data_IF_771424493163
#
_entry.id   IF_771424493163
#
_cell.length_a   1.000
_cell.length_b   1.000
_cell.length_c   1.000
_cell.angle_alpha   90.00
_cell.angle_beta   90.00
_cell.angle_gamma   90.00
#
_symmetry.space_group_name_H-M   'P 1'
#
loop_
_entity.id
_entity.type
_entity.pdbx_description
1 polymer ?
#
# COMPACT_ATOMS: atom_id res chain seq x y z
N UNK A 1 53.27 -61.25 18.80
CA UNK A 1 52.57 -60.63 17.53
C UNK A 1 51.71 -59.88 18.33
N UNK A 2 51.96 -58.21 18.31
CA UNK A 2 50.83 -57.61 18.94
C UNK A 2 49.25 -57.50 17.93
N UNK A 3 48.14 -57.04 18.13
CA UNK A 3 47.29 -56.77 17.06
C UNK A 3 46.86 -55.34 17.72
N UNK A 4 47.41 -54.35 16.70
CA UNK A 4 47.18 -52.88 16.70
C UNK A 4 45.30 -52.87 16.57
N UNK A 5 44.77 -52.41 17.26
CA UNK A 5 43.26 -52.01 17.04
C UNK A 5 42.98 -50.75 16.90
N UNK A 6 42.92 -50.56 15.78
CA UNK A 6 42.43 -48.86 15.12
C UNK A 6 40.98 -48.55 15.36
N UNK A 7 41.02 -47.31 16.26
CA UNK A 7 39.22 -47.31 16.90
C UNK A 7 39.20 -46.17 15.70
N UNK A 8 38.04 -46.43 15.05
CA UNK A 8 37.75 -45.32 14.18
C UNK A 8 37.13 -44.48 14.48
N UNK A 9 36.63 -43.05 14.91
CA UNK A 9 35.65 -42.53 16.01
C UNK A 9 35.08 -42.01 15.02
N UNK A 10 33.35 -42.09 14.83
CA UNK A 10 33.10 -41.40 13.87
C UNK A 10 32.37 -40.51 14.13
N UNK A 11 32.60 -38.89 13.50
CA UNK A 11 31.69 -37.99 13.99
C UNK A 11 30.77 -37.47 13.20
N UNK A 12 29.93 -38.15 14.05
CA UNK A 12 28.61 -37.19 13.04
C UNK A 12 28.18 -36.18 13.49
N UNK A 13 28.51 -35.12 12.37
CA UNK A 13 28.19 -33.36 11.97
C UNK A 13 26.55 -33.63 11.66
N UNK A 14 25.83 -33.02 13.09
CA UNK A 14 24.39 -32.91 13.16
C UNK A 14 25.10 -31.57 12.01
N UNK A 15 24.79 -31.67 11.06
CA UNK A 15 23.88 -30.59 10.06
C UNK A 15 22.59 -30.38 10.75
N UNK A 16 22.43 -29.13 11.27
CA UNK A 16 21.05 -28.46 11.78
C UNK A 16 20.25 -27.83 10.71
N UNK A 17 19.47 -28.25 9.67
CA UNK A 17 19.14 -27.34 8.99
C UNK A 17 18.34 -26.53 10.07
N UNK A 18 19.18 -24.92 9.45
CA UNK A 18 17.91 -24.39 10.23
C UNK A 18 17.01 -23.97 9.57
N UNK A 19 15.78 -24.58 9.33
CA UNK A 19 14.31 -24.37 8.95
C UNK A 19 13.79 -22.83 9.14
N UNK A 20 14.31 -21.58 8.01
CA UNK A 20 14.01 -20.39 8.95
C UNK A 20 12.30 -20.54 8.46
N UNK A 21 11.65 -20.40 9.92
CA UNK A 21 10.35 -20.77 9.38
C UNK A 21 9.66 -19.42 8.77
N UNK A 22 9.34 -19.56 7.80
CA UNK A 22 8.98 -18.76 6.50
C UNK A 22 7.42 -18.15 7.43
N UNK A 23 7.71 -16.95 7.76
CA UNK A 23 6.15 -16.12 8.07
C UNK A 23 5.18 -17.09 7.45
N UNK A 24 3.60 -17.68 8.37
CA UNK A 24 2.45 -17.65 7.58
C UNK A 24 2.19 -16.52 7.00
N UNK A 25 1.82 -16.31 5.56
CA UNK A 25 1.25 -15.04 4.87
C UNK A 25 -0.31 -15.45 5.27
N UNK A 26 -0.69 -14.64 5.89
CA UNK A 26 -2.46 -15.09 5.85
C UNK A 26 -3.37 -14.09 5.10
N UNK A 27 -4.00 -14.69 4.89
CA UNK A 27 -5.51 -14.25 4.28
C UNK A 27 -6.40 -13.59 4.92
N UNK A 28 -6.57 -12.18 4.80
CA UNK A 28 -7.52 -11.33 5.59
C UNK A 28 -8.42 -10.99 5.14
N UNK A 29 -9.49 -10.60 5.68
CA UNK A 29 -10.62 -10.35 5.22
C UNK A 29 -11.04 -8.46 5.55
N UNK A 30 -10.69 -7.89 4.50
CA UNK A 30 -11.15 -6.35 4.59
C UNK A 30 -12.68 -6.03 4.28
N UNK A 31 -12.67 -5.05 4.20
CA UNK A 31 -13.93 -4.18 3.24
C UNK A 31 -13.94 -4.08 1.85
N UNK A 32 -14.90 -4.79 1.50
CA UNK A 32 -14.67 -5.47 0.04
C UNK A 32 -13.88 -6.84 -0.38
N UNK A 33 -13.81 -7.37 0.41
CA UNK A 33 -13.36 -8.91 0.37
C UNK A 33 -12.02 -9.48 0.84
N UNK A 34 -11.58 -10.84 0.25
CA UNK A 34 -10.20 -11.00 0.84
C UNK A 34 -8.97 -10.71 0.58
N UNK A 35 -7.86 -10.38 0.65
CA UNK A 35 -6.79 -10.21 0.62
C UNK A 35 -5.73 -10.91 1.09
N UNK A 36 -4.61 -11.23 0.12
CA UNK A 36 -3.40 -11.45 0.53
C UNK A 36 -2.25 -10.82 0.32
N UNK A 37 -1.12 -10.68 0.58
CA UNK A 37 0.08 -9.45 0.70
C UNK A 37 1.06 -10.18 0.67
N UNK A 38 2.09 -10.06 0.09
CA UNK A 38 4.05 -10.30 0.06
C UNK A 38 4.58 -10.17 1.55
N UNK A 39 5.65 -11.18 1.46
CA UNK A 39 6.33 -10.52 2.48
C UNK A 39 7.52 -9.79 2.00
N UNK A 40 8.16 -8.98 2.74
CA UNK A 40 9.58 -8.18 2.23
C UNK A 40 10.51 -9.08 1.71
N UNK A 41 11.32 -8.76 0.74
CA UNK A 41 12.63 -9.53 0.44
C UNK A 41 13.55 -9.40 1.37
N UNK A 42 14.02 -8.14 2.20
CA UNK A 42 15.04 -7.87 2.90
C UNK A 42 14.48 -8.13 4.29
N UNK A 43 13.38 -7.93 4.76
CA UNK A 43 12.60 -8.49 6.50
C UNK A 43 11.54 -9.66 6.34
N UNK A 44 11.72 -11.15 6.48
CA UNK A 44 10.97 -11.94 6.08
C UNK A 44 9.57 -11.87 7.32
N UNK A 45 10.04 -11.09 8.04
CA UNK A 45 8.75 -11.02 9.11
C UNK A 45 7.86 -9.58 8.77
N UNK A 46 8.26 -9.10 8.02
CA UNK A 46 7.30 -8.10 7.34
C UNK A 46 6.56 -8.42 6.22
N UNK A 47 4.74 -7.82 6.46
CA UNK A 47 3.99 -7.91 5.11
C UNK A 47 3.65 -6.87 4.97
N UNK A 48 3.97 -6.91 3.00
CA UNK A 48 2.86 -6.03 2.73
C UNK A 48 1.87 -6.15 1.68
N UNK A 49 1.13 -5.14 1.93
CA UNK A 49 0.04 -5.25 1.05
C UNK A 49 -0.27 -3.82 0.31
N UNK A 50 -0.14 -4.30 -1.12
CA UNK A 50 -0.40 -3.52 -2.24
C UNK A 50 -1.20 -2.80 -2.93
N UNK A 51 -2.19 -2.11 -3.48
CA UNK A 51 -3.04 -1.65 -3.96
C UNK A 51 -4.44 -2.15 -3.32
N UNK A 52 -4.43 -1.77 -2.41
CA UNK A 52 -5.72 -2.08 -2.10
C UNK A 52 -6.89 -0.88 -1.87
N UNK A 53 -7.62 -0.82 -2.83
CA UNK A 53 -9.00 0.14 -2.69
C UNK A 53 -9.75 0.32 -1.65
N UNK A 54 -9.41 1.61 -1.12
CA UNK A 54 -10.34 2.24 0.21
C UNK A 54 -11.38 2.51 0.03
N UNK A 55 -12.14 2.76 -1.76
CA UNK A 55 -13.33 3.46 -1.75
C UNK A 55 -13.24 2.85 -3.76
N UNK A 56 -14.78 2.86 -3.93
CA UNK A 56 -15.00 2.64 -5.74
C UNK A 56 -14.07 3.59 -6.11
N UNK A 57 -13.86 3.12 -7.59
CA UNK A 57 -13.12 4.04 -8.55
C UNK A 57 -13.76 5.11 -9.34
N UNK A 58 -13.49 6.33 -8.85
CA UNK A 58 -14.23 7.37 -9.64
C UNK A 58 -13.93 8.23 -10.60
N UNK A 59 -14.74 7.02 -10.98
CA UNK A 59 -14.53 6.99 -12.49
C UNK A 59 -15.90 7.50 -13.27
N UNK A 60 -16.20 8.31 -14.66
CA UNK A 60 -17.45 8.09 -15.44
C UNK A 60 -18.72 8.88 -14.19
N UNK A 61 -19.79 8.75 -14.11
CA UNK A 61 -20.78 9.01 -13.39
C UNK A 61 -20.29 9.43 -11.74
N UNK A 62 -19.01 8.97 -11.31
CA UNK A 62 -18.24 8.81 -9.72
C UNK A 62 -17.46 9.96 -9.70
N UNK A 63 -17.09 10.74 -11.04
CA UNK A 63 -15.93 11.65 -10.96
C UNK A 63 -16.34 13.05 -10.66
N UNK A 64 -15.85 13.49 -9.82
CA UNK A 64 -16.47 14.78 -8.95
C UNK A 64 -17.67 14.33 -7.94
N UNK A 65 -17.39 13.61 -7.52
CA UNK A 65 -18.25 12.85 -6.32
C UNK A 65 -17.50 12.72 -5.14
N UNK A 66 -18.20 12.45 -4.32
CA UNK A 66 -17.12 12.04 -2.83
C UNK A 66 -17.60 10.57 -2.96
N UNK A 67 -16.19 10.16 -2.05
CA UNK A 67 -15.72 8.86 -2.22
C UNK A 67 -17.41 7.80 -2.06
N UNK A 68 -17.30 6.84 -2.67
CA UNK A 68 -18.47 5.93 -2.45
C UNK A 68 -18.00 4.58 -2.09
N UNK A 69 -18.63 3.84 -1.40
CA UNK A 69 -18.12 2.42 -0.56
C UNK A 69 -17.33 1.47 -1.48
N UNK A 70 -16.42 0.90 -1.04
CA UNK A 70 -15.54 -0.30 -1.97
C UNK A 70 -16.26 -1.21 -2.48
N UNK A 71 -15.89 -1.25 -3.95
CA UNK A 71 -16.70 -2.58 -4.77
C UNK A 71 -16.35 -3.63 -4.47
N UNK A 72 -16.92 -4.32 -3.92
CA UNK A 72 -16.80 -5.96 -3.71
C UNK A 72 -16.59 -6.57 -4.76
N UNK A 73 -15.19 -7.72 -3.93
CA UNK A 73 -15.17 -8.92 -4.49
C UNK A 73 -15.03 -10.38 -4.15
N UNK A 74 -14.52 -11.09 -5.33
CA UNK A 74 -15.02 -12.57 -5.01
C UNK A 74 -13.26 -13.16 -4.95
N UNK A 75 -13.20 -14.19 -3.82
CA UNK A 75 -11.95 -14.82 -3.80
C UNK A 75 -10.52 -14.17 -2.71
N UNK A 76 -9.52 -14.48 -3.32
CA UNK A 76 -8.76 -13.63 -2.26
C UNK A 76 -7.99 -12.60 -3.82
N UNK A 77 -8.06 -11.78 -3.02
CA UNK A 77 -6.95 -10.67 -4.34
C UNK A 77 -5.15 -10.78 -3.70
N UNK A 78 -5.04 -11.01 -4.79
CA UNK A 78 -2.88 -10.86 -4.29
C UNK A 78 -2.77 -9.32 -4.46
N UNK A 79 -2.39 -8.69 -3.40
CA UNK A 79 -2.03 -7.73 -3.28
C UNK A 79 -0.53 -7.24 -3.49
N UNK A 80 -0.10 -7.66 -4.19
CA UNK A 80 1.51 -7.56 -4.98
C UNK A 80 1.48 -6.61 -5.59
N UNK A 81 0.97 -6.08 -5.95
CA UNK A 81 0.81 -4.67 -7.19
C UNK A 81 0.49 -3.58 -6.73
N UNK A 82 0.83 -2.12 -6.80
CA UNK A 82 0.91 -0.88 -6.16
C UNK A 82 -0.62 -0.86 -7.20
N UNK A 83 -1.66 0.17 -6.75
CA UNK A 83 -2.56 0.76 -7.62
C UNK A 83 -1.73 2.16 -8.35
N UNK A 84 -2.57 2.35 -9.40
CA UNK A 84 -2.31 3.63 -10.13
C UNK A 84 -2.31 5.07 -9.38
N UNK A 85 -1.38 6.01 -9.24
CA UNK A 85 -1.40 7.49 -9.04
C UNK A 85 -2.38 8.08 -10.16
N UNK A 86 -2.83 9.34 -9.41
CA UNK A 86 -4.51 10.02 -9.71
C UNK A 86 -3.51 10.83 -10.88
N UNK A 87 -4.02 11.31 -11.86
CA UNK A 87 -4.10 11.93 -13.26
C UNK A 87 -3.27 13.12 -12.69
N UNK A 88 -1.69 13.50 -13.16
CA UNK A 88 -1.59 14.52 -13.10
C UNK A 88 -0.61 14.80 -14.20
N UNK A 89 0.04 16.15 -14.26
CA UNK A 89 1.23 16.53 -15.08
C UNK A 89 2.75 15.74 -15.38
N UNK A 90 2.83 15.14 -16.97
CA UNK A 90 4.02 13.95 -16.99
C UNK A 90 4.62 14.97 -16.48
N UNK A 91 5.90 14.14 -15.73
CA UNK A 91 7.63 14.87 -15.41
C UNK A 91 8.32 13.86 -16.46
N UNK A 92 9.02 15.05 -16.56
CA UNK A 92 10.17 14.76 -17.72
C UNK A 92 11.22 14.36 -17.10
N UNK A 93 12.20 13.03 -17.23
CA UNK A 93 13.20 12.95 -16.56
C UNK A 93 14.23 13.45 -16.32
N UNK A 94 14.76 13.81 -15.33
CA UNK A 94 16.34 14.71 -15.07
C UNK A 94 16.14 14.93 -13.90
N UNK A 95 17.25 15.44 -13.27
CA UNK A 95 17.57 16.04 -11.78
C UNK A 95 16.81 15.48 -10.72
N UNK A 96 16.75 16.16 -10.06
CA UNK A 96 15.64 15.93 -8.52
C UNK A 96 14.08 15.21 -9.01
N UNK A 97 13.97 15.00 -9.95
CA UNK A 97 12.67 14.19 -10.62
C UNK A 97 12.98 12.83 -10.59
N UNK A 98 13.99 12.72 -11.18
CA UNK A 98 14.56 11.06 -11.45
C UNK A 98 14.98 10.58 -10.22
N UNK A 99 15.30 10.96 -8.96
CA UNK A 99 15.69 10.53 -7.88
C UNK A 99 14.46 10.41 -7.06
N UNK A 100 13.31 11.29 -7.17
CA UNK A 100 12.14 10.56 -6.46
C UNK A 100 10.94 9.42 -7.19
N UNK A 101 11.35 9.21 -8.44
CA UNK A 101 11.15 8.35 -9.37
C UNK A 101 9.99 9.18 -10.44
N UNK A 102 10.28 10.45 -10.50
CA UNK A 102 9.80 10.88 -11.71
C UNK A 102 9.89 10.83 -12.73
N UNK A 103 9.24 10.12 -13.63
CA UNK A 103 9.77 10.24 -15.57
C UNK A 103 10.00 8.68 -15.51
N UNK A 104 9.68 7.74 -14.59
CA UNK A 104 9.13 6.54 -15.26
C UNK A 104 7.88 6.81 -15.95
N UNK A 105 7.79 5.82 -16.76
CA UNK A 105 6.10 5.67 -17.38
C UNK A 105 5.64 5.24 -16.57
N UNK A 106 4.85 6.28 -15.57
CA UNK A 106 3.76 5.62 -14.44
C UNK A 106 2.63 6.07 -15.12
N UNK A 107 1.95 4.72 -15.23
CA UNK A 107 0.46 4.51 -15.69
C UNK A 107 -0.51 5.87 -14.44
N UNK A 108 -0.50 7.17 -15.18
CA UNK A 108 -1.69 7.97 -14.32
C UNK A 108 -3.42 7.35 -14.28
N UNK A 109 -4.10 7.40 -13.39
CA UNK A 109 -5.32 7.46 -13.77
C UNK A 109 -6.68 8.06 -12.88
N UNK A 110 -7.42 7.95 -13.19
CA UNK A 110 -8.59 8.51 -12.41
C UNK A 110 -9.22 7.12 -11.48
N UNK A 111 -8.83 6.58 -11.91
CA UNK A 111 -8.91 4.90 -10.84
C UNK A 111 -7.72 4.83 -10.00
N UNK A 112 -7.70 5.39 -9.19
CA UNK A 112 -6.15 5.62 -8.69
C UNK A 112 -6.70 5.70 -6.91
N UNK A 113 -7.72 5.34 -6.17
CA UNK A 113 -8.21 5.82 -4.73
C UNK A 113 -7.19 4.09 -3.68
N UNK A 114 -6.11 4.09 -4.20
CA UNK A 114 -5.61 2.96 -3.11
C UNK A 114 -4.90 3.74 -2.27
N UNK A 115 -4.59 2.65 -1.66
CA UNK A 115 -3.45 2.42 0.00
C UNK A 115 -2.76 1.18 -0.30
N UNK A 116 -1.61 1.28 0.32
CA UNK A 116 -0.65 0.25 0.47
C UNK A 116 -0.83 -0.01 2.36
N UNK A 117 -0.44 -1.26 2.62
CA UNK A 117 0.18 -1.54 4.16
C UNK A 117 0.97 -2.12 4.45
N UNK A 118 2.00 -1.86 5.43
CA UNK A 118 3.48 -2.45 5.44
C UNK A 118 3.28 -3.12 7.38
N UNK A 119 3.11 -3.96 7.35
CA UNK A 119 3.12 -4.41 9.05
C UNK A 119 4.11 -5.76 9.28
N UNK A 120 4.12 -5.81 10.71
CA UNK A 120 4.75 -7.33 11.35
C UNK A 120 3.37 -7.83 11.87
N UNK A 121 2.47 -7.87 12.00
CA UNK A 121 1.26 -8.23 12.59
C UNK A 121 -0.15 -7.94 11.89
N UNK A 122 0.17 -8.84 10.56
CA UNK A 122 -1.22 -8.84 9.66
C UNK A 122 -2.32 -9.95 10.60
N UNK A 123 -3.66 -9.55 10.47
CA UNK A 123 -4.52 -9.68 11.50
C UNK A 123 -4.89 -9.79 13.30
N UNK A 124 -3.66 -9.34 13.36
CA UNK A 124 -3.33 -9.24 15.19
C UNK A 124 -3.85 -7.90 15.78
N UNK A 125 -5.43 -8.21 15.65
CA UNK A 125 -5.79 -6.86 16.43
C UNK A 125 -5.47 -6.34 18.09
N UNK A 126 -4.93 -7.63 18.60
CA UNK A 126 -4.47 -7.51 20.06
C UNK A 126 -3.32 -6.63 20.03
N UNK A 127 -2.74 -6.99 19.42
CA UNK A 127 -0.82 -5.82 19.09
C UNK A 127 -0.73 -4.53 19.08
N UNK A 128 -2.03 -3.65 18.86
CA UNK A 128 -2.21 -2.25 18.90
C UNK A 128 -1.20 -1.52 18.27
N UNK A 129 -0.66 -1.98 17.48
CA UNK A 129 0.87 -1.16 17.05
C UNK A 129 0.41 0.26 16.48
N UNK A 130 1.21 0.82 16.77
CA UNK A 130 1.03 2.76 15.83
C UNK A 130 0.71 2.14 14.97
N UNK A 131 0.07 3.30 14.00
CA UNK A 131 -0.07 3.24 12.49
C UNK A 131 0.06 4.89 12.48
N UNK A 132 0.84 5.06 11.04
CA UNK A 132 1.42 6.13 11.04
C UNK A 132 0.63 6.22 9.28
N UNK A 133 -0.38 7.47 9.17
CA UNK A 133 -0.67 7.62 7.37
C UNK A 133 0.37 8.32 6.78
N UNK A 134 0.79 7.91 5.38
CA UNK A 134 1.31 8.66 4.90
C UNK A 134 0.55 9.05 3.87
N UNK A 135 0.24 10.62 3.57
CA UNK A 135 -0.07 11.58 2.60
C UNK A 135 0.78 12.25 1.97
N UNK A 136 1.15 12.00 0.72
CA UNK A 136 2.21 12.23 -0.23
C UNK A 136 1.97 13.88 -0.58
N UNK A 137 2.97 14.74 -0.65
CA UNK A 137 3.27 16.21 -0.77
C UNK A 137 2.42 16.34 -2.67
N UNK A 138 3.35 17.55 -3.25
CA UNK A 138 2.85 17.94 -4.78
C UNK A 138 2.45 18.48 -4.92
N UNK A 139 1.88 19.53 -3.76
CA UNK A 139 0.65 20.82 -3.45
C UNK A 139 -0.71 20.46 -4.48
N UNK A 140 -0.88 19.07 -3.74
CA UNK A 140 -2.25 18.73 -4.53
C UNK A 140 -2.52 18.77 -6.04
N UNK A 141 -1.58 18.65 -6.67
CA UNK A 141 -1.36 18.40 -7.87
C UNK A 141 -0.82 17.18 -8.93
N UNK A 142 0.50 16.67 -8.09
CA UNK A 142 1.34 15.93 -8.35
C UNK A 142 1.73 14.82 -7.10
N UNK A 143 1.95 13.61 -7.16
CA UNK A 143 2.71 12.80 -6.15
C UNK A 143 2.06 11.63 -6.11
N UNK A 144 2.44 10.23 -5.57
CA UNK A 144 1.66 9.53 -4.86
C UNK A 144 2.42 8.98 -4.07
N UNK A 145 1.72 7.48 -3.54
CA UNK A 145 2.02 7.51 -2.10
C UNK A 145 3.15 6.32 -2.15
N UNK A 146 3.18 5.85 -3.04
CA UNK A 146 4.33 4.51 -3.44
C UNK A 146 6.03 5.24 -3.69
N UNK A 147 6.32 6.70 -4.10
CA UNK A 147 7.33 6.93 -4.17
C UNK A 147 8.59 6.41 -3.71
N UNK A 148 9.55 5.79 -4.30
CA UNK A 148 10.73 5.16 -3.47
C UNK A 148 11.31 5.51 -2.30
N UNK A 149 11.50 6.80 -2.04
CA UNK A 149 11.61 7.35 -0.23
C UNK A 149 10.64 6.83 0.56
N UNK A 150 9.43 6.02 0.22
CA UNK A 150 8.04 6.24 1.29
C UNK A 150 7.59 4.72 1.87
N UNK A 151 9.00 3.76 1.15
CA UNK A 151 8.52 2.62 1.57
C UNK A 151 8.51 2.18 2.81
N UNK A 152 7.88 1.28 3.45
CA UNK A 152 7.40 0.91 4.44
C UNK A 152 7.69 0.07 5.49
N UNK A 153 8.74 -0.54 4.94
CA UNK A 153 9.37 -1.77 5.54
C UNK A 153 10.20 -1.19 6.80
N UNK A 154 11.23 -0.30 6.59
CA UNK A 154 11.83 0.30 7.75
C UNK A 154 10.91 0.86 9.30
N UNK A 155 9.71 1.09 8.73
CA UNK A 155 8.75 1.58 9.61
C UNK A 155 8.28 0.20 10.35
N UNK A 156 7.53 -0.84 9.57
CA UNK A 156 7.05 -2.02 10.13
C UNK A 156 8.36 -2.69 11.13
N UNK A 157 9.24 -2.54 10.29
CA UNK A 157 10.54 -3.17 10.97
C UNK A 157 10.44 -2.98 12.73
N UNK A 158 10.01 -1.54 12.49
CA UNK A 158 10.23 -1.13 14.85
C UNK A 158 8.60 -0.87 15.03
N UNK A 159 8.04 -1.87 14.78
CA UNK A 159 6.66 -2.15 15.04
C UNK A 159 5.46 -0.67 14.91
N UNK A 160 5.55 -0.61 13.52
CA UNK A 160 5.11 1.05 13.27
C UNK A 160 3.97 0.33 11.85
N UNK A 161 2.94 0.40 12.09
CA UNK A 161 2.13 -0.06 10.61
C UNK A 161 2.59 1.15 10.06
N UNK A 162 2.61 1.38 8.59
CA UNK A 162 2.82 2.53 7.67
C UNK A 162 1.57 1.75 6.46
N UNK A 163 0.60 2.70 6.52
CA UNK A 163 -0.02 3.12 5.30
C UNK A 163 0.48 4.64 4.88
N UNK A 164 -0.04 3.74 3.36
CA UNK A 164 0.60 5.41 2.67
C UNK A 164 -0.38 5.50 1.63
N UNK A 165 -1.31 6.28 0.90
CA UNK A 165 -2.30 7.07 0.00
C UNK A 165 -1.99 7.31 -1.00
N UNK A 166 -2.80 7.59 -2.54
CA UNK A 166 -3.25 8.10 -3.04
C UNK A 166 -4.50 8.67 -3.38
N UNK A 167 -4.72 9.39 -3.67
CA UNK A 167 -5.74 10.64 -3.71
C UNK A 167 -5.97 11.28 -5.24
N UNK A 168 -7.14 11.75 -5.52
CA UNK A 168 -7.27 12.69 -6.49
C UNK A 168 -6.45 13.94 -6.07
N UNK A 169 -6.23 14.13 -7.90
CA UNK A 169 -4.98 15.37 -7.66
C UNK A 169 -5.63 16.52 -9.15
N UNK A 170 -5.36 17.56 -8.97
CA UNK A 170 -5.43 18.68 -10.02
C UNK A 170 -6.78 18.58 -10.01
N UNK A 171 -7.33 18.85 -11.08
CA UNK A 171 -8.74 19.37 -11.78
C UNK A 171 -9.78 17.91 -11.17
N UNK A 172 -9.63 16.81 -11.22
CA UNK A 172 -10.39 15.91 -10.86
C UNK A 172 -10.44 15.70 -9.21
N UNK A 173 -9.36 16.24 -8.38
CA UNK A 173 -9.40 16.28 -6.89
C UNK A 173 -9.92 17.61 -6.73
N UNK A 174 -10.19 18.92 -7.11
CA UNK A 174 -10.18 20.33 -6.69
C UNK A 174 -10.77 21.19 -7.77
N UNK A 175 -11.37 20.49 -8.81
CA UNK A 175 -12.24 21.42 -9.57
C UNK A 175 -13.38 22.05 -8.60
N UNK A 176 -13.81 23.64 -8.72
CA UNK A 176 -15.21 24.04 -7.97
C UNK A 176 -15.52 24.69 -9.14
N UNK A 177 -17.06 24.14 -9.65
CA UNK A 177 -18.11 24.43 -10.42
C UNK A 177 -19.68 24.79 -9.71
N UNK A 178 -20.01 25.31 -10.35
CA UNK A 178 -21.59 25.68 -9.95
C UNK A 178 -22.58 24.63 -10.02
N UNK A 179 -21.97 23.95 -11.41
CA UNK A 179 -23.46 22.94 -11.56
C UNK A 179 -22.41 21.45 -10.94
N UNK A 180 -22.04 21.48 -10.22
CA UNK A 180 -20.85 20.47 -9.56
C UNK A 180 -21.38 20.94 -7.62
N UNK A 181 -21.81 21.76 -7.58
CA UNK A 181 -22.32 22.51 -6.34
C UNK A 181 -23.44 22.24 -6.46
N UNK A 182 -24.45 22.81 -7.47
CA UNK A 182 -25.82 22.25 -7.50
C UNK A 182 -26.16 20.74 -7.56
N UNK A 183 -25.92 20.08 -7.67
CA UNK A 183 -25.19 17.99 -7.58
C UNK A 183 -25.47 17.77 -6.63
N UNK A 184 -24.58 18.40 -5.21
CA UNK A 184 -23.76 18.28 -3.92
C UNK A 184 -24.46 18.13 -3.25
N UNK A 185 -25.30 17.43 -1.91
CA UNK A 185 -25.95 17.78 -0.96
C UNK A 185 -25.76 18.63 -0.14
N UNK A 186 -24.11 19.09 0.03
CA UNK A 186 -24.22 20.21 0.52
C UNK A 186 -23.81 21.61 0.09
N UNK A 187 -24.35 21.22 -1.41
CA UNK A 187 -24.14 22.88 -2.42
C UNK A 187 -22.77 23.09 -2.41
N UNK A 188 -21.98 22.04 -2.28
CA UNK A 188 -20.48 22.50 -2.38
C UNK A 188 -19.62 21.62 -3.51
N UNK A 189 -18.94 21.90 -4.14
CA UNK A 189 -17.57 21.40 -5.11
C UNK A 189 -16.27 21.87 -4.73
N UNK A 190 -15.33 20.55 -5.24
CA UNK A 190 -13.91 20.74 -4.71
C UNK A 190 -13.74 19.65 -3.83
N UNK A 191 -12.49 20.07 -3.40
CA UNK A 191 -12.00 19.59 -2.20
C UNK A 191 -12.28 17.84 -2.01
N UNK A 192 -12.52 16.92 -3.34
CA UNK A 192 -12.65 15.79 -3.36
C UNK A 192 -11.28 15.12 -3.17
N UNK A 193 -10.02 15.62 -3.52
CA UNK A 193 -8.90 15.27 -2.97
C UNK A 193 -9.06 15.14 -0.98
N UNK A 194 -9.20 15.97 -0.60
CA UNK A 194 -9.50 15.74 0.87
C UNK A 194 -10.62 14.93 1.23
N UNK A 195 -11.45 14.92 0.58
CA UNK A 195 -12.19 13.66 0.88
C UNK A 195 -12.21 12.09 1.00
N UNK A 196 -10.97 12.29 -0.28
CA UNK A 196 -10.11 10.66 -0.46
C UNK A 196 -9.77 10.58 0.97
N UNK A 197 -8.77 11.36 1.24
CA UNK A 197 -7.99 11.56 2.19
C UNK A 197 -8.82 11.14 3.77
N UNK A 198 -10.04 11.87 4.33
CA UNK A 198 -10.55 11.32 5.27
C UNK A 198 -11.27 9.69 4.76
N UNK A 199 -11.87 9.46 3.76
CA UNK A 199 -12.20 8.24 3.46
C UNK A 199 -11.03 6.99 3.79
N UNK A 200 -9.64 7.30 3.24
CA UNK A 200 -8.49 6.21 3.81
C UNK A 200 -8.47 6.31 5.24
N UNK A 201 -9.12 7.55 6.29
CA UNK A 201 -8.92 7.34 7.44
C UNK A 201 -9.98 6.59 8.24
N UNK A 202 -11.36 6.56 7.31
CA UNK A 202 -11.98 5.52 7.66
C UNK A 202 -11.65 4.63 7.35
N UNK A 203 -11.29 4.01 6.64
CA UNK A 203 -10.49 2.99 6.21
C UNK A 203 -9.95 2.31 6.93
N UNK A 204 -8.86 2.89 7.90
CA UNK A 204 -7.63 2.73 8.76
C UNK A 204 -8.37 2.32 10.43
N UNK A 205 -9.48 2.97 10.29
CA UNK A 205 -9.85 2.80 11.64
C UNK A 205 -10.82 1.36 11.92
#
# INVERSE_FOLDING_TARGET
MKKLLCLVSLVLALVGCNQQQTADNPVLTIEGGQIQGVIADDHPDVFIYKGIPYAAPPIGDLRWKAPQPVVAWEGVKIADQFGHPGYQAVHYPGGYATEWGYGAEVPYSEDCLYLNVWTKAPGQVDKKLPVALWIHGGGYREGWGTEPEFDGQEWANKDVVLVSINYRLGVFGFLTHPELSAESPNHVSGNYGILDQIESLKWIK
#
